data_IF_170965751895
#
_entry.id   IF_170965751895
#
_cell.length_a   1.000
_cell.length_b   1.000
_cell.length_c   1.000
_cell.angle_alpha   90.00
_cell.angle_beta   90.00
_cell.angle_gamma   90.00
#
_symmetry.space_group_name_H-M   'P 1'
#
loop_
_entity.id
_entity.type
_entity.pdbx_description
1 polymer ?
#
# COMPACT_ATOMS: atom_id res chain seq x y z
N UNK A 1 23.45 21.16 12.07
CA UNK A 1 22.59 19.90 12.28
C UNK A 1 23.05 19.64 10.96
N UNK A 2 22.04 18.14 10.09
CA UNK A 2 22.39 17.81 9.02
C UNK A 2 21.27 18.27 8.07
N UNK A 3 21.55 18.82 7.25
CA UNK A 3 20.78 19.11 5.97
C UNK A 3 20.48 18.96 4.79
N UNK A 4 19.12 18.55 4.61
CA UNK A 4 18.31 17.83 3.46
C UNK A 4 19.11 18.86 2.06
N UNK A 5 20.03 18.46 1.49
CA UNK A 5 20.74 18.76 -0.09
C UNK A 5 19.96 18.76 -1.15
N UNK A 6 19.00 19.42 -1.50
CA UNK A 6 17.68 19.09 -3.12
C UNK A 6 18.79 18.85 -4.02
N UNK A 7 18.64 17.57 -4.44
CA UNK A 7 19.48 16.91 -5.93
C UNK A 7 18.39 17.48 -7.17
N UNK A 8 17.03 16.93 -6.67
CA UNK A 8 15.73 17.53 -7.80
C UNK A 8 14.53 17.86 -7.20
N UNK A 9 14.13 18.49 -7.44
CA UNK A 9 12.65 19.14 -7.43
C UNK A 9 11.71 17.91 -8.10
N UNK A 10 10.76 17.00 -7.37
CA UNK A 10 9.96 16.33 -8.74
C UNK A 10 8.92 17.19 -8.48
N UNK A 11 8.01 17.28 -8.09
CA UNK A 11 6.90 17.94 -7.79
C UNK A 11 6.65 19.17 -6.98
N UNK A 12 5.96 20.16 -6.77
CA UNK A 12 5.55 20.72 -5.09
C UNK A 12 5.54 20.07 -4.17
N UNK A 13 5.51 18.83 -4.00
CA UNK A 13 5.53 18.26 -2.97
C UNK A 13 6.45 17.15 -2.41
N UNK A 14 7.23 16.83 -3.51
CA UNK A 14 8.17 15.67 -3.38
C UNK A 14 9.68 16.10 -4.09
N UNK A 15 10.40 15.77 -3.07
CA UNK A 15 11.94 16.21 -3.59
C UNK A 15 12.94 14.83 -3.26
N UNK A 16 13.83 15.10 -4.30
CA UNK A 16 14.77 13.84 -4.12
C UNK A 16 16.01 15.17 -3.27
N UNK A 17 16.42 14.19 -1.77
CA UNK A 17 17.73 15.12 -1.68
C UNK A 17 18.84 14.08 -0.84
N UNK A 18 19.85 15.19 -0.93
CA UNK A 18 20.85 13.97 -0.22
C UNK A 18 21.36 14.54 1.21
N UNK A 19 21.03 13.40 2.19
CA UNK A 19 21.54 13.68 3.22
C UNK A 19 22.81 12.39 3.82
N UNK A 20 23.26 12.78 4.60
CA UNK A 20 24.42 11.98 5.13
C UNK A 20 24.88 10.93 3.82
N UNK A 21 25.09 11.69 2.44
CA UNK A 21 25.64 11.06 1.49
C UNK A 21 24.84 9.98 0.91
N UNK A 22 23.07 9.70 1.59
CA UNK A 22 22.66 8.85 0.99
C UNK A 22 21.50 9.71 0.16
N UNK A 23 21.15 8.82 -0.84
CA UNK A 23 19.69 9.84 -1.67
C UNK A 23 18.35 9.85 -0.50
N UNK A 24 17.87 10.14 -0.41
CA UNK A 24 16.56 10.25 -0.11
C UNK A 24 15.50 11.17 -0.76
N UNK A 25 14.01 10.12 -0.41
CA UNK A 25 12.97 11.12 -1.13
C UNK A 25 12.36 11.78 -0.15
N UNK A 26 12.04 13.39 -0.05
CA UNK A 26 11.61 13.94 0.97
C UNK A 26 10.24 14.26 0.19
N UNK A 27 9.07 14.58 1.30
CA UNK A 27 7.73 14.64 1.25
C UNK A 27 7.04 15.10 2.47
N UNK A 28 6.39 16.23 1.28
CA UNK A 28 5.67 16.91 2.38
C UNK A 28 4.81 17.94 1.42
N UNK A 29 3.77 18.61 2.37
CA UNK A 29 2.98 19.55 1.66
C UNK A 29 3.53 20.72 0.76
N UNK A 30 3.54 21.36 0.14
CA UNK A 30 4.08 22.50 -0.35
C UNK A 30 5.83 22.82 -0.63
N UNK A 31 6.24 21.56 -0.35
CA UNK A 31 7.90 21.28 0.27
C UNK A 31 8.64 21.54 -1.26
N UNK A 32 8.19 21.66 -2.50
CA UNK A 32 8.97 21.63 -3.52
C UNK A 32 8.85 23.18 -4.28
N UNK A 33 7.71 23.87 -4.13
CA UNK A 33 7.16 24.93 -4.38
C UNK A 33 8.31 25.94 -4.36
N UNK A 34 8.80 26.57 -5.19
CA UNK A 34 9.51 27.53 -5.51
C UNK A 34 11.01 27.17 -4.73
N UNK A 35 11.48 26.03 -5.05
CA UNK A 35 12.82 25.14 -4.65
C UNK A 35 13.01 24.92 -6.02
N UNK A 36 14.71 25.15 -5.79
CA UNK A 36 15.76 24.33 -6.92
C UNK A 36 16.62 23.68 -6.19
N UNK A 37 17.18 23.43 -6.89
CA UNK A 37 18.83 22.00 -7.00
C UNK A 37 19.29 22.54 -6.30
N UNK A 38 20.39 22.42 -5.35
CA UNK A 38 21.72 22.59 -4.78
C UNK A 38 21.11 23.76 -3.41
N UNK A 39 20.05 24.07 -3.13
CA UNK A 39 19.43 24.21 -1.90
C UNK A 39 19.76 23.12 -1.10
N UNK A 40 19.49 23.93 0.50
CA UNK A 40 19.15 23.65 1.49
C UNK A 40 17.94 23.16 2.50
N UNK A 41 17.07 22.44 2.65
CA UNK A 41 16.29 22.80 3.91
C UNK A 41 16.57 22.16 5.07
N UNK A 42 16.03 23.16 6.29
CA UNK A 42 16.36 22.67 7.22
C UNK A 42 15.35 22.23 8.19
N UNK A 43 15.39 20.86 8.59
CA UNK A 43 14.43 20.14 9.45
C UNK A 43 13.51 20.81 9.63
N UNK A 44 14.34 21.80 11.36
CA UNK A 44 13.13 22.29 12.13
C UNK A 44 12.20 23.25 11.82
N UNK A 45 12.04 23.74 10.70
CA UNK A 45 11.26 24.82 10.21
C UNK A 45 9.92 24.18 9.07
N UNK A 46 9.99 22.85 8.91
CA UNK A 46 9.07 21.78 8.14
C UNK A 46 8.97 20.63 8.51
N UNK A 47 9.15 20.45 9.95
CA UNK A 47 9.02 19.15 10.77
C UNK A 47 7.45 18.08 10.49
N UNK A 48 6.45 19.30 10.97
CA UNK A 48 5.17 18.52 11.14
C UNK A 48 4.35 18.00 9.92
N UNK A 49 5.14 18.25 8.71
CA UNK A 49 5.07 17.15 7.43
C UNK A 49 5.88 16.27 6.22
N UNK A 50 7.08 16.46 6.66
CA UNK A 50 7.89 15.82 6.27
C UNK A 50 8.48 14.25 6.50
N UNK A 51 8.25 13.24 5.07
CA UNK A 51 8.31 11.80 5.73
C UNK A 51 9.85 11.66 4.51
N UNK A 52 10.80 10.51 5.28
CA UNK A 52 11.67 10.32 4.61
C UNK A 52 11.65 9.03 3.53
N UNK A 53 11.70 8.84 2.52
CA UNK A 53 11.96 7.28 1.86
C UNK A 53 13.52 7.04 1.90
N UNK A 54 14.25 6.42 2.38
CA UNK A 54 15.43 5.92 2.59
C UNK A 54 16.20 4.16 1.62
N UNK A 55 14.42 3.86 1.45
CA UNK A 55 14.74 2.20 0.75
C UNK A 55 15.23 2.92 -0.52
N UNK A 56 16.02 2.50 -1.13
CA UNK A 56 15.92 2.48 -3.04
C UNK A 56 14.87 2.29 -3.80
N UNK A 57 14.84 0.98 -3.71
CA UNK A 57 13.36 0.41 -3.95
C UNK A 57 12.15 1.09 -3.90
N UNK A 58 11.64 1.53 -2.45
CA UNK A 58 10.45 2.04 -2.67
C UNK A 58 10.83 3.46 -3.50
N UNK A 59 12.07 3.69 -3.13
CA UNK A 59 12.43 5.41 -3.98
C UNK A 59 11.79 5.41 -5.27
N UNK A 60 12.57 4.23 -6.17
CA UNK A 60 12.42 3.97 -7.35
C UNK A 60 11.00 3.69 -8.11
N UNK A 61 10.29 2.89 -7.02
CA UNK A 61 8.31 3.10 -7.40
C UNK A 61 8.02 3.93 -6.80
N UNK A 62 8.02 4.85 -5.82
CA UNK A 62 7.65 6.05 -5.49
C UNK A 62 7.76 6.77 -6.73
N UNK A 63 9.04 7.06 -7.49
CA UNK A 63 9.04 8.13 -7.96
C UNK A 63 8.29 7.40 -9.53
N UNK A 64 7.88 6.46 -9.99
CA UNK A 64 7.85 5.77 -11.41
C UNK A 64 6.19 6.15 -11.22
N UNK A 65 5.83 6.02 -9.73
CA UNK A 65 3.83 6.21 -9.44
C UNK A 65 3.78 7.85 -9.58
N UNK A 66 4.89 8.89 -9.45
CA UNK A 66 4.25 10.47 -8.86
C UNK A 66 4.88 10.65 -10.69
N UNK A 67 5.76 10.50 -11.18
CA UNK A 67 6.08 10.72 -12.68
C UNK A 67 4.67 10.67 -13.38
N UNK A 68 4.06 9.54 -13.38
CA UNK A 68 2.97 9.26 -14.53
C UNK A 68 1.15 9.79 -13.42
N UNK A 69 1.90 11.01 -12.47
CA UNK A 69 0.63 10.90 -11.80
C UNK A 69 -0.03 12.75 -11.76
N UNK A 70 -0.77 13.09 -11.97
CA UNK A 70 -0.93 14.88 -11.98
C UNK A 70 -0.52 14.95 -10.56
N UNK A 71 -0.01 16.55 -10.63
CA UNK A 71 0.40 17.06 -9.32
C UNK A 71 -0.32 17.46 -8.50
N UNK A 72 -1.97 17.76 -8.74
CA UNK A 72 -2.76 17.92 -7.55
C UNK A 72 -3.11 16.65 -7.21
N UNK A 73 -3.20 15.65 -7.88
CA UNK A 73 -3.85 14.03 -7.47
C UNK A 73 -2.63 14.16 -6.64
N UNK A 74 -1.61 13.92 -7.00
CA UNK A 74 -0.19 13.52 -6.05
C UNK A 74 -0.10 14.73 -4.66
N UNK A 75 -0.78 15.53 -4.49
CA UNK A 75 -0.83 17.12 -3.94
C UNK A 75 -1.69 16.03 -2.40
N UNK A 76 -3.51 15.69 -3.43
CA UNK A 76 -4.10 15.24 -2.30
C UNK A 76 -3.65 13.78 -1.35
N UNK A 77 -3.13 13.06 -2.40
CA UNK A 77 -2.60 11.96 -1.76
C UNK A 77 -1.83 11.81 -0.57
N UNK A 78 -0.82 12.48 -0.49
CA UNK A 78 0.00 12.95 0.18
C UNK A 78 -0.62 13.51 1.20
N UNK A 79 -1.11 14.46 1.26
CA UNK A 79 -2.12 15.24 2.14
C UNK A 79 -3.24 14.30 2.85
N UNK A 80 -3.51 12.66 2.37
CA UNK A 80 -4.77 11.63 2.56
C UNK A 80 -3.57 10.78 3.60
N UNK A 81 -2.50 10.13 2.90
CA UNK A 81 -1.46 9.44 3.81
C UNK A 81 -0.70 10.05 4.94
N UNK A 82 -0.49 11.50 4.57
CA UNK A 82 -0.02 12.31 6.09
C UNK A 82 -1.41 12.23 7.26
N UNK A 83 -2.65 12.25 6.71
CA UNK A 83 -3.67 12.59 7.85
C UNK A 83 -3.92 10.82 8.12
N UNK A 84 -3.55 9.72 7.66
CA UNK A 84 -3.72 8.55 8.24
C UNK A 84 -2.63 8.10 9.34
N UNK A 85 -1.25 8.35 8.74
CA UNK A 85 0.44 8.44 9.56
C UNK A 85 -0.19 9.42 10.98
N UNK A 86 -0.34 10.32 10.85
CA UNK A 86 -0.44 11.47 12.01
C UNK A 86 -1.32 10.80 13.54
N UNK A 87 -2.65 10.09 12.54
CA UNK A 87 -3.91 9.88 13.34
C UNK A 87 -3.60 8.21 14.26
N UNK A 88 -2.68 7.28 13.16
CA UNK A 88 -2.52 5.74 14.11
C UNK A 88 -0.20 6.01 14.12
N UNK A 89 0.45 6.98 14.41
CA UNK A 89 1.60 6.77 14.42
C UNK A 89 2.44 6.39 13.88
N UNK A 90 1.93 6.31 12.46
CA UNK A 90 2.86 5.42 11.48
C UNK A 90 3.81 6.23 10.91
N UNK A 91 4.52 7.32 11.28
CA UNK A 91 5.25 8.25 10.78
C UNK A 91 6.44 7.67 9.84
N UNK A 92 6.80 6.81 10.62
CA UNK A 92 8.42 5.96 10.53
C UNK A 92 7.67 4.47 9.39
N UNK A 93 6.82 4.54 9.01
CA UNK A 93 6.84 3.63 8.12
C UNK A 93 6.71 3.47 6.82
N UNK A 94 8.20 3.30 5.59
CA UNK A 94 7.90 4.12 4.82
C UNK A 94 7.42 3.24 3.66
N UNK A 95 7.65 1.74 3.67
CA UNK A 95 6.34 0.90 2.87
C UNK A 95 5.27 1.15 3.15
N UNK A 96 4.45 1.79 4.02
CA UNK A 96 3.39 2.31 4.18
C UNK A 96 2.78 3.36 2.91
N UNK A 97 3.61 4.29 3.01
CA UNK A 97 3.44 5.27 2.12
C UNK A 97 3.04 5.12 1.16
N UNK A 98 4.61 4.38 0.45
CA UNK A 98 3.92 3.63 -0.83
C UNK A 98 3.42 2.75 -1.31
N UNK A 99 2.32 1.70 -0.54
CA UNK A 99 1.67 0.55 -0.37
C UNK A 99 0.62 2.30 -0.36
N UNK A 100 -0.18 2.92 0.34
CA UNK A 100 -1.35 3.55 0.23
C UNK A 100 -1.33 4.52 -0.82
N UNK A 101 -0.17 5.25 -1.25
CA UNK A 101 -0.07 5.92 -2.56
C UNK A 101 -0.76 5.12 -3.52
N UNK A 102 0.36 3.98 -4.12
CA UNK A 102 0.18 3.30 -5.05
C UNK A 102 -1.43 3.27 -5.05
N UNK A 103 -1.90 2.46 -4.05
CA UNK A 103 -3.49 2.47 -3.86
C UNK A 103 -4.43 3.54 -4.37
N UNK A 104 -4.04 4.45 -3.37
CA UNK A 104 -5.40 5.53 -3.64
C UNK A 104 -5.00 6.33 -5.54
N UNK A 105 -3.53 6.40 -5.61
CA UNK A 105 -3.52 7.09 -7.22
C UNK A 105 -4.27 5.47 -8.35
N UNK A 106 -3.53 4.53 -7.69
CA UNK A 106 -4.38 3.54 -8.73
C UNK A 106 -6.13 3.15 -8.93
N UNK A 107 -6.23 3.56 -7.66
CA UNK A 107 -8.06 3.87 -7.33
C UNK A 107 -8.62 4.83 -8.26
N UNK A 108 -8.10 6.00 -7.85
CA UNK A 108 -8.14 7.16 -8.92
C UNK A 108 -8.28 6.97 -10.13
N UNK A 109 -7.15 6.39 -10.57
CA UNK A 109 -6.95 6.23 -12.43
C UNK A 109 -7.81 5.35 -12.65
N UNK A 110 -8.43 4.62 -11.87
CA UNK A 110 -9.37 3.23 -12.18
C UNK A 110 -10.94 4.49 -12.11
N UNK A 111 -10.89 5.06 -11.05
CA UNK A 111 -12.34 5.83 -11.58
C UNK A 111 -12.21 6.75 -12.70
N UNK A 112 -11.16 7.74 -12.86
CA UNK A 112 -11.05 8.33 -14.10
C UNK A 112 -11.68 6.99 -15.76
N UNK A 113 -11.61 5.66 -15.48
CA UNK A 113 -12.13 4.96 -16.60
C UNK A 113 -13.00 4.49 -16.09
N UNK A 114 -13.82 5.10 -15.02
CA UNK A 114 -15.66 4.57 -14.55
C UNK A 114 -15.18 2.99 -14.45
N UNK A 115 -14.17 2.51 -13.67
CA UNK A 115 -13.85 0.96 -13.83
C UNK A 115 -14.25 1.25 -12.26
N UNK A 116 -15.24 1.11 -11.57
CA UNK A 116 -15.77 0.86 -9.93
C UNK A 116 -15.24 -0.79 -9.50
N UNK A 117 -15.00 -0.91 -8.49
CA UNK A 117 -14.92 -1.85 -7.51
C UNK A 117 -15.71 -1.89 -6.24
N UNK A 118 -16.27 -3.18 -6.44
CA UNK A 118 -17.25 -3.29 -4.78
C UNK A 118 -16.02 -3.70 -3.92
N UNK A 119 -15.66 -3.16 -2.57
CA UNK A 119 -15.19 -3.94 -2.26
C UNK A 119 -15.95 -4.71 -1.04
N UNK A 120 -15.93 -6.07 -1.17
CA UNK A 120 -17.03 -7.28 -0.75
C UNK A 120 -17.01 -7.62 0.46
N UNK A 121 -15.92 -6.89 1.70
CA UNK A 121 -15.36 -6.65 2.70
C UNK A 121 -15.98 -5.53 3.58
N UNK A 122 -16.52 -4.35 2.78
CA UNK A 122 -17.21 -2.99 3.26
C UNK A 122 -17.67 -3.04 4.79
N UNK A 123 -18.81 -4.05 5.22
CA UNK A 123 -19.35 -4.58 6.19
C UNK A 123 -18.56 -4.96 7.28
N UNK A 124 -17.92 -5.74 6.67
CA UNK A 124 -16.83 -6.22 7.71
C UNK A 124 -15.93 -5.50 8.54
N UNK A 125 -15.37 -5.06 7.41
CA UNK A 125 -14.29 -4.03 7.80
C UNK A 125 -14.65 -2.44 8.79
N UNK A 126 -16.13 -2.12 8.56
CA UNK A 126 -16.58 -1.15 9.21
C UNK A 126 -16.92 -1.90 10.67
N UNK A 127 -17.25 -3.35 10.56
CA UNK A 127 -17.69 -3.75 12.30
C UNK A 127 -16.14 -4.05 12.65
N UNK A 128 -15.38 -4.75 12.10
CA UNK A 128 -13.69 -5.26 12.99
C UNK A 128 -12.90 -4.34 12.73
N UNK A 129 -13.34 -2.90 12.64
CA UNK A 129 -11.90 -1.93 12.27
C UNK A 129 -13.06 -0.36 12.14
N UNK A 130 -13.77 -0.25 13.27
CA UNK A 130 -14.08 1.12 13.49
C UNK A 130 -13.33 2.06 13.31
N UNK A 131 -12.33 2.39 14.01
CA UNK A 131 -11.09 3.38 13.91
C UNK A 131 -10.73 3.69 12.60
N UNK A 132 -9.78 2.43 12.15
CA UNK A 132 -9.15 2.54 10.79
C UNK A 132 -10.50 2.72 9.43
N UNK A 133 -11.44 2.11 9.69
CA UNK A 133 -12.75 2.89 8.52
C UNK A 133 -13.43 4.13 8.69
N UNK A 134 -13.09 4.80 9.88
CA UNK A 134 -13.86 6.52 10.33
C UNK A 134 -12.66 6.88 9.62
N UNK A 135 -11.29 6.71 9.78
CA UNK A 135 -10.19 8.08 9.43
C UNK A 135 -10.53 7.32 7.82
N UNK A 136 -10.43 6.39 7.04
CA UNK A 136 -10.60 6.38 5.60
C UNK A 136 -11.34 6.96 5.02
N UNK A 137 -12.83 7.37 5.60
CA UNK A 137 -14.07 7.50 5.16
C UNK A 137 -13.78 9.12 5.21
N UNK A 138 -13.27 9.66 6.56
CA UNK A 138 -12.23 11.10 6.13
C UNK A 138 -11.39 11.69 5.30
N UNK A 139 -10.66 10.47 4.95
CA UNK A 139 -9.74 10.59 3.60
C UNK A 139 -10.46 10.82 1.92
N UNK A 140 -11.44 9.61 2.21
CA UNK A 140 -11.92 9.33 0.73
C UNK A 140 -13.24 10.84 0.75
N UNK A 141 -13.65 11.17 1.81
CA UNK A 141 -14.49 12.64 1.41
C UNK A 141 -13.34 13.54 1.44
N UNK A 142 -12.23 14.00 1.72
CA UNK A 142 -11.17 15.06 1.19
C UNK A 142 -10.74 14.78 0.12
N UNK A 143 -10.38 13.49 -0.71
CA UNK A 143 -10.60 13.09 -2.13
C UNK A 143 -11.03 13.69 -2.76
N UNK A 144 -12.82 13.50 -2.43
CA UNK A 144 -14.09 13.84 -3.23
C UNK A 144 -13.79 15.05 -3.40
N UNK A 145 -13.57 16.22 -2.18
CA UNK A 145 -13.71 17.54 -2.05
C UNK A 145 -12.86 18.00 -2.80
N UNK A 146 -11.62 17.92 -2.75
CA UNK A 146 -9.85 17.94 -3.42
C UNK A 146 -9.73 17.97 -4.64
N UNK A 147 -10.66 17.17 -5.20
CA UNK A 147 -10.44 16.42 -6.79
C UNK A 147 -12.00 16.83 -7.50
N UNK A 148 -13.01 16.90 -6.76
CA UNK A 148 -14.04 16.97 -7.51
C UNK A 148 -14.68 15.74 -7.69
N UNK A 149 -14.71 14.51 -7.36
CA UNK A 149 -14.75 13.13 -8.09
C UNK A 149 -15.96 12.95 -7.00
N UNK A 150 -16.21 11.63 -7.24
CA UNK A 150 -17.08 10.81 -6.44
C UNK A 150 -16.61 9.52 -6.35
N UNK A 151 -15.63 9.35 -5.63
CA UNK A 151 -14.88 8.08 -5.00
C UNK A 151 -15.91 7.06 -4.46
N UNK A 152 -16.09 5.83 -4.63
CA UNK A 152 -17.09 5.29 -4.19
C UNK A 152 -16.50 4.76 -2.88
N UNK A 153 -17.22 4.34 -2.05
CA UNK A 153 -17.68 4.08 -0.18
C UNK A 153 -16.50 2.54 -0.54
N UNK A 154 -16.88 1.58 -1.36
CA UNK A 154 -15.64 1.30 -1.30
C UNK A 154 -14.48 1.08 -0.92
N UNK A 155 -13.68 1.92 -1.26
CA UNK A 155 -12.32 2.54 -1.43
C UNK A 155 -12.35 2.95 0.56
N UNK A 156 -13.26 3.15 0.55
CA UNK A 156 -13.26 3.45 2.18
C UNK A 156 -12.73 1.96 2.83
N UNK A 157 -13.18 1.26 2.66
CA UNK A 157 -12.91 -0.35 3.18
C UNK A 157 -11.74 -0.73 2.81
N UNK A 158 -11.23 -0.66 1.41
CA UNK A 158 -9.67 -0.92 0.84
C UNK A 158 -9.02 0.01 1.99
N UNK A 159 -8.95 1.21 1.86
CA UNK A 159 -8.07 2.01 2.56
C UNK A 159 -7.70 1.70 4.10
N UNK A 160 -9.31 1.22 4.88
CA UNK A 160 -9.50 0.76 6.12
C UNK A 160 -8.53 -0.37 6.28
N UNK A 161 -8.40 -1.24 5.28
CA UNK A 161 -7.98 -2.63 5.38
C UNK A 161 -6.58 -2.66 5.00
N UNK A 162 -6.05 -1.47 4.65
CA UNK A 162 -4.43 -0.98 4.50
C UNK A 162 -3.97 -0.61 5.90
N UNK A 163 -4.69 0.40 6.54
CA UNK A 163 -4.47 0.56 7.95
C UNK A 163 -4.76 -0.25 9.28
N UNK A 164 -5.70 -1.05 9.19
CA UNK A 164 -5.95 -2.08 9.83
C UNK A 164 -4.86 -2.98 9.87
N UNK A 165 -4.16 -3.55 8.89
CA UNK A 165 -3.02 -4.29 7.99
C UNK A 165 -1.77 -3.33 9.03
N UNK A 166 -1.17 -2.20 9.37
CA UNK A 166 -0.40 -1.67 10.05
C UNK A 166 -0.57 -2.02 11.11
N UNK A 167 -1.87 -1.67 12.07
CA UNK A 167 -2.22 -1.14 13.35
C UNK A 167 -2.55 -1.94 14.33
N UNK A 168 -3.29 -3.12 13.63
CA UNK A 168 -3.71 -4.09 14.52
C UNK A 168 -2.74 -5.18 15.27
N UNK A 169 -2.12 -5.53 16.41
CA UNK A 169 -1.75 -6.59 16.51
C UNK A 169 -2.30 -7.94 16.62
N UNK A 170 -1.79 -8.50 15.87
CA UNK A 170 -2.05 -9.80 15.47
C UNK A 170 -1.45 -10.84 16.45
N UNK A 171 -2.38 -11.38 17.60
CA UNK A 171 -1.35 -12.61 18.47
C UNK A 171 -1.09 -13.54 17.08
N UNK A 172 -0.12 -13.82 16.73
CA UNK A 172 0.62 -14.69 15.56
C UNK A 172 0.72 -16.00 15.89
N UNK A 173 0.35 -16.22 16.99
CA UNK A 173 0.54 -17.73 18.04
C UNK A 173 -0.72 -19.02 17.33
N UNK A 174 -1.78 -18.59 17.24
CA UNK A 174 -2.88 -19.20 17.43
C UNK A 174 -3.40 -20.58 16.39
N UNK A 175 -2.30 -21.03 15.34
CA UNK A 175 -2.37 -22.16 15.05
C UNK A 175 -1.13 -21.93 14.31
N UNK A 176 -0.53 -24.14 14.68
CA UNK A 176 0.46 -24.28 14.35
C UNK A 176 0.84 -24.31 12.53
N UNK A 177 -0.40 -24.10 11.51
CA UNK A 177 -0.58 -24.48 10.35
C UNK A 177 -0.26 -23.13 9.60
N UNK A 178 0.01 -21.80 10.26
CA UNK A 178 -0.10 -20.74 9.74
C UNK A 178 1.25 -20.33 9.52
N UNK A 179 1.98 -20.54 10.04
CA UNK A 179 3.71 -20.56 9.74
C UNK A 179 3.90 -21.30 8.40
N UNK A 180 3.63 -22.49 8.50
CA UNK A 180 3.64 -23.47 6.97
C UNK A 180 2.93 -22.79 5.92
N UNK A 181 2.23 -21.82 5.79
CA UNK A 181 1.20 -21.86 4.90
C UNK A 181 1.88 -20.17 4.27
N UNK A 182 2.48 -19.52 5.12
CA UNK A 182 3.18 -18.28 4.43
C UNK A 182 4.35 -18.74 3.95
N UNK A 183 4.96 -20.22 4.57
CA UNK A 183 6.53 -20.17 4.03
C UNK A 183 6.33 -20.96 2.80
N UNK A 184 5.43 -21.09 2.58
CA UNK A 184 4.50 -22.21 1.37
C UNK A 184 4.28 -20.88 0.03
N UNK A 185 3.57 -20.26 0.45
CA UNK A 185 2.92 -18.74 0.04
C UNK A 185 4.75 -18.06 -0.49
N UNK A 186 5.37 -18.19 0.28
CA UNK A 186 6.80 -16.80 0.19
C UNK A 186 7.45 -17.80 -1.24
N UNK A 187 7.42 -19.33 -0.92
CA UNK A 187 7.92 -20.07 -1.96
C UNK A 187 7.87 -19.94 -3.16
N UNK A 188 6.36 -19.73 -3.34
CA UNK A 188 5.26 -19.77 -4.67
C UNK A 188 6.06 -18.16 -5.01
N UNK A 189 5.96 -17.63 -3.94
CA UNK A 189 6.14 -15.96 -4.07
C UNK A 189 7.82 -15.79 -5.31
N UNK A 190 8.68 -16.49 -4.49
CA UNK A 190 10.14 -16.07 -4.79
C UNK A 190 10.34 -16.94 -6.13
N UNK A 191 9.78 -18.29 -6.24
CA UNK A 191 10.10 -19.17 -7.32
C UNK A 191 9.52 -18.24 -8.93
N UNK A 192 8.15 -18.05 -8.90
CA UNK A 192 7.65 -17.74 -9.60
C UNK A 192 7.73 -15.93 -10.19
N UNK A 193 8.38 -15.03 -9.60
CA UNK A 193 9.14 -14.42 -9.54
C UNK A 193 10.36 -13.43 -10.06
N UNK A 194 11.14 -15.48 -9.52
CA UNK A 194 12.56 -15.13 -9.44
C UNK A 194 13.19 -13.85 -8.33
N UNK A 195 12.75 -14.61 -7.27
CA UNK A 195 13.17 -13.04 -6.41
C UNK A 195 13.62 -13.45 -4.80
N UNK A 196 14.30 -12.88 -4.09
CA UNK A 196 13.94 -13.44 -2.67
C UNK A 196 13.78 -12.18 -1.85
N UNK A 197 12.95 -13.03 -1.02
CA UNK A 197 12.27 -11.89 0.14
C UNK A 197 13.05 -11.81 1.18
N UNK A 198 13.29 -11.03 2.10
CA UNK A 198 14.07 -11.00 3.31
C UNK A 198 13.07 -11.39 4.10
N UNK A 199 13.23 -12.06 4.84
CA UNK A 199 12.28 -12.47 6.16
C UNK A 199 12.08 -11.31 7.30
N UNK A 200 13.37 -10.68 7.47
CA UNK A 200 13.31 -9.60 8.03
C UNK A 200 13.08 -8.22 7.98
N UNK A 201 11.95 -8.51 6.31
CA UNK A 201 11.57 -7.31 5.79
C UNK A 201 11.13 -6.77 6.48
N UNK A 202 10.17 -5.92 6.15
CA UNK A 202 8.97 -4.76 6.57
C UNK A 202 7.84 -5.80 5.48
N UNK A 203 8.21 -6.05 3.90
CA UNK A 203 7.55 -6.42 3.23
C UNK A 203 7.06 -7.42 3.64
N UNK A 204 7.93 -8.72 4.09
CA UNK A 204 7.88 -9.74 4.52
C UNK A 204 6.68 -10.01 6.31
N UNK A 205 6.97 -9.27 6.69
CA UNK A 205 6.23 -8.94 8.13
C UNK A 205 4.64 -8.28 7.67
N UNK A 206 4.29 -7.38 6.46
CA UNK A 206 3.05 -7.53 6.03
C UNK A 206 2.32 -8.34 5.48
N UNK A 207 3.19 -9.07 4.72
CA UNK A 207 2.74 -9.81 3.65
C UNK A 207 2.29 -11.27 4.78
N UNK A 208 2.75 -11.46 6.15
CA UNK A 208 2.60 -12.13 7.13
C UNK A 208 0.86 -11.50 7.58
N UNK A 209 1.27 -10.77 8.00
CA UNK A 209 -0.18 -10.37 8.55
C UNK A 209 -1.65 -9.92 7.64
N UNK A 210 -1.17 -9.60 6.37
CA UNK A 210 -2.02 -10.00 5.75
C UNK A 210 -2.74 -11.43 4.90
N UNK A 211 -2.07 -12.69 5.35
CA UNK A 211 -1.96 -13.63 4.64
C UNK A 211 -2.99 -14.62 6.26
N UNK A 212 -2.81 -13.82 7.97
CA UNK A 212 -3.25 -13.34 8.41
C UNK A 212 -4.84 -13.59 8.93
N UNK A 213 -4.89 -12.12 8.55
CA UNK A 213 -6.35 -11.18 8.43
C UNK A 213 -7.06 -12.36 6.71
N UNK A 214 -6.43 -12.60 6.26
CA UNK A 214 -7.36 -13.63 4.93
C UNK A 214 -7.57 -14.94 5.85
N UNK A 215 -6.59 -15.37 6.46
CA UNK A 215 -7.07 -16.75 7.02
C UNK A 215 -7.92 -16.64 8.24
N UNK A 216 -8.19 -15.17 8.76
CA UNK A 216 -9.55 -14.78 10.46
C UNK A 216 -10.56 -14.80 9.05
N UNK A 217 -10.50 -13.98 7.92
CA UNK A 217 -11.93 -13.75 7.85
C UNK A 217 -12.41 -15.08 6.84
N UNK A 218 -11.46 -16.21 6.16
CA UNK A 218 -12.24 -17.71 5.96
C UNK A 218 -12.59 -18.17 6.90
N UNK A 219 -11.43 -18.01 8.01
CA UNK A 219 -12.08 -18.91 9.49
C UNK A 219 -13.54 -18.33 9.88
N UNK A 220 -14.29 -17.00 10.02
CA UNK A 220 -15.22 -16.47 10.38
C UNK A 220 -16.25 -16.70 9.73
N UNK A 221 -16.16 -17.29 8.16
CA UNK A 221 -16.88 -17.57 6.87
C UNK A 221 -17.49 -16.24 6.22
N UNK A 222 -16.78 -15.19 6.26
CA UNK A 222 -16.75 -13.68 6.15
C UNK A 222 -16.56 -14.05 4.24
N UNK A 223 -17.85 -13.70 3.51
CA UNK A 223 -17.88 -13.85 1.86
C UNK A 223 -17.86 -12.77 1.09
N UNK A 224 -17.18 -12.65 0.45
CA UNK A 224 -16.90 -11.28 -0.91
C UNK A 224 -16.96 -11.63 -1.74
N UNK A 225 -17.67 -10.76 -2.23
CA UNK A 225 -17.61 -10.95 -3.93
C UNK A 225 -17.18 -9.71 -4.63
N UNK A 226 -15.77 -10.37 -5.44
CA UNK A 226 -15.46 -9.42 -6.56
C UNK A 226 -16.48 -9.23 -8.30
N UNK A 227 -16.13 -7.80 -8.46
CA UNK A 227 -16.86 -8.06 -9.36
C UNK A 227 -15.61 -8.21 -10.66
N UNK A 228 -16.68 -8.68 -11.84
CA UNK A 228 -15.40 -9.51 -13.02
C UNK A 228 -14.50 -8.51 -13.29
N UNK A 229 -15.44 -6.87 -13.52
CA UNK A 229 -14.46 -5.46 -14.10
C UNK A 229 -13.03 -5.53 -13.43
N UNK A 230 -12.87 -5.85 -12.13
CA UNK A 230 -11.95 -5.57 -11.01
C UNK A 230 -11.04 -6.58 -11.46
N UNK A 231 -11.33 -7.55 -11.43
CA UNK A 231 -10.60 -9.09 -11.48
C UNK A 231 -9.90 -9.05 -13.29
N UNK A 232 -10.53 -8.69 -14.71
CA UNK A 232 -9.67 -8.65 -15.97
C UNK A 232 -9.05 -7.43 -15.69
N UNK A 233 -8.86 -6.18 -14.96
CA UNK A 233 -8.26 -5.00 -14.69
C UNK A 233 -7.17 -5.63 -14.02
N UNK A 234 -7.00 -6.53 -12.71
CA UNK A 234 -5.67 -7.10 -11.92
C UNK A 234 -5.18 -7.93 -13.12
N UNK A 235 -5.58 -8.85 -14.12
CA UNK A 235 -5.05 -9.72 -14.40
C UNK A 235 -4.36 -8.88 -15.79
N UNK A 236 -5.04 -7.84 -16.49
CA UNK A 236 -4.02 -7.16 -17.31
C UNK A 236 -3.08 -6.15 -16.51
N UNK A 237 -3.11 -5.81 -15.60
CA UNK A 237 -2.21 -4.72 -14.91
C UNK A 237 -0.90 -5.14 -14.37
N UNK A 238 -1.42 -6.44 -13.77
CA UNK A 238 -0.31 -7.44 -12.78
C UNK A 238 -0.97 -9.20 -12.92
N UNK A 239 -0.25 -9.43 -14.48
CA UNK A 239 -0.97 -10.56 -15.13
C UNK A 239 -0.15 -11.57 -14.02
N UNK A 240 1.15 -11.29 -13.69
CA UNK A 240 2.06 -12.59 -12.80
C UNK A 240 1.93 -12.37 -11.14
N UNK A 241 1.57 -11.26 -10.89
CA UNK A 241 1.24 -11.30 -9.37
C UNK A 241 -0.37 -11.92 -8.85
N UNK A 242 -0.91 -11.80 -10.20
CA UNK A 242 -2.36 -12.16 -10.40
C UNK A 242 -2.30 -13.68 -10.13
N UNK A 243 -1.74 -14.43 -11.04
CA UNK A 243 -1.66 -15.58 -10.83
C UNK A 243 -0.66 -16.32 -9.86
N UNK A 244 -0.15 -15.56 -9.35
CA UNK A 244 0.75 -16.13 -7.93
C UNK A 244 -0.54 -16.07 -7.34
N UNK A 245 -1.61 -15.12 -6.80
CA UNK A 245 -2.48 -14.87 -5.85
C UNK A 245 -2.84 -16.04 -6.17
N UNK A 246 -3.47 -16.46 -7.32
CA UNK A 246 -4.80 -17.70 -7.57
C UNK A 246 -4.11 -18.61 -7.11
N UNK A 247 -2.62 -19.04 -6.88
CA UNK A 247 -1.98 -20.24 -6.72
C UNK A 247 -1.62 -20.49 -5.48
N UNK A 248 -1.44 -19.32 -4.82
CA UNK A 248 -1.58 -19.60 -3.01
C UNK A 248 -3.03 -19.58 -2.05
N UNK A 249 -3.67 -18.94 -3.36
CA UNK A 249 -5.16 -19.26 -2.59
C UNK A 249 -5.87 -20.75 -2.79
N UNK A 250 -5.72 -21.30 -4.30
CA UNK A 250 -5.83 -22.39 -3.93
C UNK A 250 -4.82 -23.37 -3.34
N UNK A 251 -3.60 -23.36 -2.93
CA UNK A 251 -2.79 -24.16 -1.96
C UNK A 251 -3.78 -23.60 -0.46
N UNK A 252 -3.85 -22.59 0.05
CA UNK A 252 -4.69 -22.31 1.35
C UNK A 252 -5.53 -23.12 1.03
N UNK A 253 -6.44 -23.02 0.16
CA UNK A 253 -8.31 -23.83 0.13
C UNK A 253 -7.93 -25.16 0.25
N UNK A 254 -6.55 -26.00 0.01
CA UNK A 254 -6.08 -27.30 0.08
C UNK A 254 -5.54 -27.80 2.08
N UNK A 255 -4.64 -27.30 2.02
CA UNK A 255 -4.37 -26.94 3.43
C UNK A 255 -4.89 -27.12 4.71
N UNK A 256 -6.18 -26.07 4.37
CA UNK A 256 -6.85 -25.61 5.33
C UNK A 256 -8.22 -26.05 5.29
N UNK A 257 -8.57 -26.70 4.38
CA UNK A 257 -10.20 -27.24 3.65
C UNK A 257 -11.09 -26.38 3.82
N UNK A 258 -10.60 -24.91 3.23
CA UNK A 258 -11.99 -23.71 3.66
C UNK A 258 -11.65 -22.90 2.69
N UNK A 259 -13.26 -22.72 2.13
CA UNK A 259 -13.34 -22.19 0.14
C UNK A 259 -12.74 -21.05 0.38
N UNK A 260 -11.87 -20.30 -0.22
CA UNK A 260 -11.31 -19.05 -0.39
C UNK A 260 -11.61 -18.44 -1.24
N UNK A 261 -12.56 -17.15 -1.10
CA UNK A 261 -13.30 -16.33 -2.51
C UNK A 261 -12.33 -15.58 -3.17
N UNK A 262 -12.78 -15.04 -4.53
CA UNK A 262 -12.25 -14.55 -5.66
C UNK A 262 -11.52 -13.07 -5.04
N UNK A 263 -12.59 -12.28 -3.96
CA UNK A 263 -11.93 -11.44 -3.17
C UNK A 263 -10.34 -11.08 -2.48
N UNK A 264 -10.38 -12.62 -2.00
CA UNK A 264 -8.72 -12.81 -1.71
C UNK A 264 -7.72 -12.82 -2.61
N UNK A 265 -7.94 -12.85 -4.15
CA UNK A 265 -7.08 -13.22 -5.12
C UNK A 265 -7.13 -11.91 -5.49
N UNK A 266 -8.04 -10.95 -5.12
CA UNK A 266 -7.76 -9.19 -5.83
C UNK A 266 -7.00 -8.20 -4.65
N UNK A 267 -7.40 -8.85 -3.32
CA UNK A 267 -6.47 -8.17 -2.12
C UNK A 267 -5.03 -8.92 -2.41
N UNK A 268 -5.01 -10.24 -2.49
CA UNK A 268 -3.51 -10.88 -2.44
C UNK A 268 -2.26 -10.27 -3.40
N UNK A 269 -2.94 -10.09 -4.90
CA UNK A 269 -2.49 -9.76 -5.67
C UNK A 269 -1.70 -8.40 -5.98
N UNK A 270 -2.31 -7.07 -4.99
CA UNK A 270 -1.78 -6.01 -5.13
C UNK A 270 -0.57 -6.25 -3.86
N UNK A 271 -0.70 -7.23 -2.69
CA UNK A 271 0.17 -7.61 -1.37
C UNK A 271 1.70 -8.14 -2.38
N UNK A 272 1.31 -8.88 -3.45
CA UNK A 272 2.37 -9.75 -4.06
C UNK A 272 3.03 -8.64 -4.94
N UNK A 273 2.78 -7.57 -5.53
CA UNK A 273 2.81 -6.56 -6.09
C UNK A 273 3.63 -5.51 -5.88
N UNK A 274 3.59 -5.55 -4.50
CA UNK A 274 4.57 -4.89 -3.55
C UNK A 274 5.51 -5.64 -2.88
N UNK A 275 5.85 -6.64 -2.83
CA UNK A 275 6.30 -7.62 -2.69
C UNK A 275 7.83 -7.84 -4.10
N UNK A 276 6.80 -8.01 -5.23
CA UNK A 276 7.83 -8.21 -5.91
C UNK A 276 8.52 -6.75 -6.54
N UNK A 277 8.22 -5.67 -6.17
CA UNK A 277 8.73 -4.64 -6.79
C UNK A 277 10.42 -4.16 -6.02
N UNK A 278 9.99 -4.51 -5.04
CA UNK A 278 10.42 -5.40 -3.54
C UNK A 278 12.20 -5.81 -3.87
N UNK A 279 12.28 -7.17 -4.81
CA UNK A 279 13.32 -7.73 -4.56
C UNK A 279 14.33 -7.67 -6.47
N UNK A 280 13.38 -7.37 -6.90
CA UNK A 280 14.13 -6.83 -8.36
C UNK A 280 15.48 -6.21 -8.33
N UNK A 281 15.56 -5.24 -7.05
CA UNK A 281 16.57 -3.98 -6.65
C UNK A 281 17.55 -4.47 -6.00
N UNK A 282 17.44 -5.71 -5.31
CA UNK A 282 18.87 -6.73 -4.41
C UNK A 282 19.23 -7.66 -5.18
N UNK A 283 19.15 -7.73 -6.76
CA UNK A 283 19.73 -8.74 -7.88
C UNK A 283 20.72 -6.97 -8.69
#
# INVERSE_FOLDING_TARGET
>A
MPSYLIKKVLNNNVLICEYRKEEVIVIGKGLGFNQKAGKYIEPDKVIEKIFTLQNKQEQDHYKMVLEHTDEDVVKVVIESVQLIMAHFDLSQNESFIVSLTDHIVFALKRYQQNQFIQNPFLSETKYSYPEAYKIAKRVVARINLQLNVDFPDDEVGFIALHIASQTNQIDIEQTQQVPKLIKTAVKIIEHDLQIKIPVQSIQYQRFVRHIHFLLQRVRNGERAHVELNFETLLKSQYPLCYNIAVKIVKMIQTQSSVEVYQAEIAYLTMHIQQLSTTSQSNM
#
